data_IF_408950845742
#
_entry.id   IF_408950845742
#
_cell.length_a   1.000
_cell.length_b   1.000
_cell.length_c   1.000
_cell.angle_alpha   90.00
_cell.angle_beta   90.00
_cell.angle_gamma   90.00
#
_symmetry.space_group_name_H-M   'P 1'
#
loop_
_entity.id
_entity.type
_entity.pdbx_description
1 polymer ?
#
# COMPACT_ATOMS: atom_id res chain seq x y z
N UNK A 1 9.73 10.09 6.98
CA UNK A 1 8.87 10.49 5.84
C UNK A 1 7.09 10.18 6.33
N UNK A 2 6.66 11.59 5.99
CA UNK A 2 5.22 11.43 6.14
C UNK A 2 4.43 12.26 5.17
N UNK A 3 3.49 12.21 4.29
CA UNK A 3 3.12 12.57 3.25
C UNK A 3 1.44 12.30 3.38
N UNK A 4 1.12 13.27 2.59
CA UNK A 4 -0.84 12.71 2.41
C UNK A 4 -0.74 12.53 0.86
N UNK A 5 -1.16 11.16 0.26
CA UNK A 5 -1.95 10.58 -0.80
C UNK A 5 -2.64 11.45 -1.35
N UNK A 6 -3.88 11.41 -0.60
CA UNK A 6 -5.07 12.17 -0.55
C UNK A 6 -5.48 13.09 0.91
N UNK A 7 -6.08 14.37 0.40
CA UNK A 7 -7.17 14.86 1.62
C UNK A 7 -7.95 15.88 0.98
N UNK A 8 -8.98 14.99 1.33
CA UNK A 8 -10.37 15.94 1.26
C UNK A 8 -10.82 16.26 2.79
N UNK A 9 -11.76 17.12 2.84
CA UNK A 9 -13.05 16.86 3.97
C UNK A 9 -13.50 15.71 4.92
N UNK A 10 -13.47 14.63 3.50
CA UNK A 10 -14.61 13.37 4.04
C UNK A 10 -13.10 12.48 3.99
N UNK A 11 -12.42 12.35 3.38
CA UNK A 11 -11.85 11.34 3.19
C UNK A 11 -9.60 11.52 3.03
N UNK A 12 -8.63 10.60 3.99
CA UNK A 12 -7.83 10.98 4.61
C UNK A 12 -7.03 9.71 3.93
N UNK A 13 -5.66 9.74 3.27
CA UNK A 13 -4.96 8.74 3.08
C UNK A 13 -3.22 9.34 2.68
N UNK A 14 -2.26 8.53 3.95
CA UNK A 14 -1.33 9.04 4.35
C UNK A 14 -0.34 7.87 4.22
N UNK A 15 0.75 7.92 3.62
CA UNK A 15 1.85 7.60 4.23
C UNK A 15 2.97 8.01 4.82
N UNK A 16 2.81 6.94 6.32
CA UNK A 16 3.18 7.05 7.34
C UNK A 16 4.62 7.28 7.70
N UNK A 17 5.52 6.09 7.14
CA UNK A 17 6.83 5.89 7.66
C UNK A 17 7.16 4.89 5.66
N UNK A 18 8.16 4.59 5.68
CA UNK A 18 9.08 3.94 4.73
C UNK A 18 10.28 2.98 6.07
N UNK A 19 9.82 1.73 5.93
CA UNK A 19 10.57 0.63 6.34
C UNK A 19 11.28 0.19 5.38
N UNK A 20 12.89 0.43 5.16
CA UNK A 20 14.01 -0.14 4.30
C UNK A 20 14.68 -1.97 4.55
N UNK A 21 14.49 -2.48 3.23
CA UNK A 21 15.08 -3.90 3.59
C UNK A 21 15.70 -3.82 2.45
N UNK A 22 17.51 -4.94 2.72
CA UNK A 22 18.31 -4.67 1.33
C UNK A 22 17.52 -5.02 -0.01
N UNK A 23 15.69 -6.40 0.21
CA UNK A 23 15.24 -6.68 -1.03
C UNK A 23 14.16 -5.88 -1.26
N UNK A 24 14.14 -5.39 -0.76
CA UNK A 24 12.78 -3.64 -0.73
C UNK A 24 12.32 -2.81 -0.07
N UNK A 25 11.07 -2.50 -0.01
CA UNK A 25 10.34 -1.68 1.05
C UNK A 25 8.94 -1.67 1.21
N UNK A 26 9.21 -0.87 2.52
CA UNK A 26 7.75 -1.67 3.47
C UNK A 26 6.98 0.00 3.58
N UNK A 27 6.14 0.50 2.84
CA UNK A 27 5.11 1.59 3.60
C UNK A 27 4.24 1.24 4.46
N UNK A 28 4.39 2.00 5.50
CA UNK A 28 2.90 1.87 6.37
C UNK A 28 2.25 2.42 6.07
N UNK A 29 0.63 2.58 5.70
CA UNK A 29 -0.35 3.46 5.53
C UNK A 29 -1.47 3.43 6.58
N UNK A 30 -2.15 4.95 6.72
CA UNK A 30 -3.10 5.03 7.05
C UNK A 30 -4.42 5.65 6.14
N UNK A 31 -5.63 5.71 6.21
CA UNK A 31 -6.69 5.73 5.58
C UNK A 31 -7.79 6.34 6.99
N UNK A 32 -8.67 7.20 6.61
CA UNK A 32 -9.37 7.86 7.57
C UNK A 32 -10.73 8.46 6.33
N UNK A 33 -11.80 8.07 7.29
CA UNK A 33 -13.32 8.10 6.69
C UNK A 33 -13.67 9.01 7.19
N UNK A 34 -14.45 10.30 7.34
CA UNK A 34 -15.59 10.74 8.34
C UNK A 34 -16.33 11.37 7.71
N UNK A 35 -17.75 10.84 8.47
CA UNK A 35 -19.46 11.24 8.15
C UNK A 35 -19.56 12.36 7.71
N UNK A 36 -20.15 13.00 7.05
CA UNK A 36 -20.25 15.09 6.67
C UNK A 36 -21.87 14.35 6.30
N UNK A 37 -22.56 14.31 5.36
CA UNK A 37 -24.04 14.12 5.04
C UNK A 37 -24.37 13.32 4.68
N UNK A 38 -23.91 11.65 5.34
CA UNK A 38 -24.57 10.77 4.83
C UNK A 38 -25.80 10.53 6.03
N UNK A 39 -26.81 10.22 5.30
CA UNK A 39 -27.77 9.12 5.98
C UNK A 39 -27.03 7.87 6.57
N UNK A 40 -27.93 7.46 7.50
CA UNK A 40 -27.80 6.12 7.93
C UNK A 40 -27.63 4.56 7.55
N UNK A 41 -28.09 4.47 6.36
CA UNK A 41 -28.02 3.66 5.25
C UNK A 41 -26.97 4.38 4.30
N UNK A 42 -26.46 5.00 3.52
CA UNK A 42 -25.49 5.47 3.14
C UNK A 42 -24.03 5.26 4.14
N UNK A 43 -24.63 5.17 5.12
CA UNK A 43 -22.81 5.35 6.11
C UNK A 43 -22.74 3.96 6.23
N UNK A 44 -23.83 3.08 6.57
CA UNK A 44 -23.20 1.59 7.11
C UNK A 44 -23.17 1.10 5.65
N UNK A 45 -23.55 1.52 4.20
CA UNK A 45 -22.95 0.48 3.29
C UNK A 45 -21.05 1.55 2.97
N UNK A 46 -20.66 2.64 3.43
CA UNK A 46 -19.70 3.27 3.28
C UNK A 46 -18.98 2.20 4.52
N UNK A 47 -19.08 2.39 5.55
CA UNK A 47 -18.75 1.25 6.59
C UNK A 47 -18.33 -0.42 6.14
N UNK A 48 -19.11 -0.75 4.73
CA UNK A 48 -18.84 -2.29 4.55
C UNK A 48 -17.59 -1.91 3.20
N UNK A 49 -17.87 -1.42 2.46
CA UNK A 49 -16.97 -0.72 1.69
C UNK A 49 -15.60 -0.41 2.34
N UNK A 50 -15.29 -0.04 3.23
CA UNK A 50 -14.51 0.44 4.24
C UNK A 50 -13.43 -0.68 5.15
N UNK A 51 -14.56 -1.57 5.40
CA UNK A 51 -14.02 -3.00 5.90
C UNK A 51 -13.37 -4.04 5.39
N UNK A 52 -14.26 -3.83 4.10
CA UNK A 52 -13.58 -5.07 2.77
C UNK A 52 -12.25 -3.71 1.90
N UNK A 53 -12.35 -3.10 2.36
CA UNK A 53 -10.34 -2.65 1.74
C UNK A 53 -9.54 -3.33 2.49
N UNK A 54 -9.64 -3.68 3.64
CA UNK A 54 -8.30 -4.34 4.17
C UNK A 54 -8.13 -5.60 4.41
N UNK A 55 -9.02 -6.25 3.25
CA UNK A 55 -9.08 -7.99 3.57
C UNK A 55 -8.68 -8.29 2.07
N UNK A 56 -7.37 -8.46 2.05
CA UNK A 56 -7.38 -9.21 0.43
C UNK A 56 -7.79 -10.44 0.45
N UNK A 57 -8.04 -10.71 -1.12
CA UNK A 57 -8.46 -12.09 -1.51
C UNK A 57 -9.24 -12.88 -1.00
N UNK A 58 -10.36 -12.35 -0.24
CA UNK A 58 -11.67 -13.26 0.25
C UNK A 58 -12.72 -13.13 -0.06
N UNK A 59 -13.22 -13.55 -1.34
CA UNK A 59 -14.28 -13.68 -1.78
C UNK A 59 -14.78 -13.24 -3.21
N UNK A 60 -14.34 -13.08 -4.80
CA UNK A 60 -15.29 -13.06 -5.60
C UNK A 60 -15.90 -11.96 -5.85
N UNK A 61 -15.97 -10.60 -5.43
CA UNK A 61 -16.35 -9.63 -5.53
C UNK A 61 -15.21 -8.27 -5.96
N UNK A 62 -15.53 -7.67 -7.28
CA UNK A 62 -14.52 -6.67 -8.02
C UNK A 62 -13.69 -6.34 -7.68
N UNK A 63 -12.03 -6.33 -7.67
CA UNK A 63 -11.52 -5.38 -7.12
C UNK A 63 -11.50 -3.94 -7.40
N UNK A 64 -12.64 -3.47 -8.26
CA UNK A 64 -12.25 -2.04 -8.28
C UNK A 64 -13.52 -1.30 -7.34
N UNK A 65 -13.66 -1.99 -6.26
CA UNK A 65 -14.61 -1.46 -5.08
C UNK A 65 -13.72 -0.49 -3.84
N UNK A 66 -12.45 -1.22 -4.00
CA UNK A 66 -11.45 -1.34 -2.98
C UNK A 66 -10.40 -0.07 -2.79
N UNK A 67 -10.22 0.24 -1.63
CA UNK A 67 -8.80 1.18 -1.75
C UNK A 67 -7.29 0.64 -2.01
N UNK A 68 -7.07 0.54 -3.41
CA UNK A 68 -6.43 0.50 -4.17
C UNK A 68 -5.09 1.52 -4.40
N UNK A 69 -3.56 0.78 -4.33
CA UNK A 69 -2.36 1.09 -4.45
C UNK A 69 -1.59 1.15 -5.73
N UNK A 70 -0.70 1.96 -5.88
CA UNK A 70 0.26 2.19 -7.01
C UNK A 70 1.15 2.04 -7.06
N UNK A 71 2.41 1.94 -7.76
CA UNK A 71 3.48 2.94 -8.33
C UNK A 71 3.68 2.60 -9.73
N UNK A 72 4.54 3.94 -9.78
CA UNK A 72 5.76 4.39 -10.90
C UNK A 72 6.62 4.86 -10.92
N UNK A 73 7.39 4.41 -11.71
CA UNK A 73 8.81 4.55 -11.64
C UNK A 73 9.12 5.50 -12.91
N UNK A 74 10.60 6.20 -12.53
CA UNK A 74 11.50 7.03 -13.99
C UNK A 74 11.45 6.53 -14.97
N UNK A 75 11.39 5.31 -15.26
CA UNK A 75 11.77 4.37 -16.19
C UNK A 75 10.37 4.08 -17.23
N UNK A 76 9.09 4.15 -16.14
CA UNK A 76 7.83 4.33 -16.83
C UNK A 76 7.24 2.54 -16.15
N UNK A 77 8.23 2.09 -16.16
CA UNK A 77 7.78 0.79 -15.57
C UNK A 77 6.34 0.86 -13.59
N UNK A 78 5.50 0.20 -13.52
CA UNK A 78 4.40 0.19 -12.53
C UNK A 78 4.18 -0.87 -12.09
N UNK A 79 3.73 -1.35 -11.03
CA UNK A 79 2.92 -2.18 -9.94
C UNK A 79 1.64 -1.40 -9.52
N UNK A 80 0.66 -2.42 -9.29
CA UNK A 80 -0.16 -1.87 -8.59
C UNK A 80 -0.89 -3.19 -7.52
N UNK A 81 -1.65 -3.11 -6.78
CA UNK A 81 -2.35 -4.06 -5.94
C UNK A 81 -3.65 -4.88 -6.66
N UNK A 82 -4.15 -3.70 -7.40
CA UNK A 82 -5.10 -4.13 -8.16
C UNK A 82 -5.42 -5.19 -9.20
N UNK A 83 -4.33 -5.13 -9.57
CA UNK A 83 -3.40 -6.30 -10.65
C UNK A 83 -2.82 -7.55 -9.77
N UNK A 84 -3.05 -8.37 -8.75
CA UNK A 84 -2.84 -9.40 -8.65
C UNK A 84 -4.12 -10.08 -9.35
N UNK A 85 -3.68 -10.61 -10.39
CA UNK A 85 -4.31 -11.57 -10.86
C UNK A 85 -3.42 -12.94 -10.47
N UNK A 86 -4.29 -14.04 -10.77
CA UNK A 86 -3.90 -15.80 -10.97
C UNK A 86 -2.29 -16.20 -10.50
N UNK A 87 -1.40 -14.92 -10.91
CA UNK A 87 -0.24 -15.12 -10.87
C UNK A 87 0.40 -15.01 -8.82
N UNK A 88 -0.53 -14.86 -7.97
CA UNK A 88 -0.62 -14.97 -6.21
C UNK A 88 -0.78 -16.63 -6.22
N UNK A 89 -0.74 -17.26 -7.28
CA UNK A 89 -0.23 -18.90 -6.87
C UNK A 89 0.82 -19.49 -7.84
N UNK A 90 1.34 -18.58 -7.88
CA UNK A 90 2.79 -19.58 -8.61
C UNK A 90 3.31 -19.80 -7.61
N UNK A 91 3.57 -21.20 -7.52
CA UNK A 91 4.42 -22.31 -6.79
C UNK A 91 5.16 -21.61 -5.43
N UNK A 92 5.34 -21.83 -4.46
CA UNK A 92 6.24 -22.15 -3.54
C UNK A 92 7.74 -22.08 -4.23
N UNK A 93 8.47 -20.84 -4.41
CA UNK A 93 9.93 -20.64 -4.79
C UNK A 93 9.99 -20.52 -6.20
N UNK A 94 9.21 -20.09 -6.90
CA UNK A 94 9.21 -18.24 -7.96
C UNK A 94 9.17 -17.18 -7.25
N UNK A 95 9.86 -16.09 -7.60
CA UNK A 95 10.32 -14.57 -7.21
C UNK A 95 8.82 -14.54 -8.93
N UNK A 96 8.02 -13.49 -8.26
CA UNK A 96 7.37 -12.67 -9.14
C UNK A 96 8.09 -12.02 -9.96
N UNK A 97 7.07 -11.49 -11.24
CA UNK A 97 7.89 -10.07 -12.13
C UNK A 97 7.97 -8.74 -11.69
N UNK A 98 9.18 -8.41 -11.48
CA UNK A 98 9.84 -7.03 -10.76
C UNK A 98 8.76 -6.19 -11.82
N UNK A 99 8.63 -4.97 -11.36
CA UNK A 99 8.09 -4.29 -10.14
C UNK A 99 7.09 -5.27 -9.67
N UNK A 100 6.71 -5.81 -8.25
CA UNK A 100 5.21 -6.05 -7.92
C UNK A 100 5.19 -5.56 -6.61
N UNK A 101 3.93 -4.77 -6.18
CA UNK A 101 3.49 -4.40 -4.99
C UNK A 101 2.56 -5.34 -4.07
N UNK A 102 2.74 -5.30 -3.44
CA UNK A 102 1.42 -6.39 -2.48
C UNK A 102 0.71 -5.40 -1.35
N UNK A 103 -0.43 -5.25 -0.82
CA UNK A 103 -0.79 -5.12 0.50
C UNK A 103 -1.01 -5.94 1.33
N UNK A 104 0.05 -5.53 2.51
CA UNK A 104 -0.54 -7.00 3.73
C UNK A 104 -0.84 -6.57 4.56
N UNK A 105 -1.65 -6.91 5.51
CA UNK A 105 -2.29 -6.96 6.83
C UNK A 105 -2.59 -5.40 6.85
N UNK A 106 -4.17 -5.24 6.98
CA UNK A 106 -5.21 -4.21 7.23
C UNK A 106 -5.58 -4.38 8.76
N UNK A 107 -5.82 -3.63 9.39
CA UNK A 107 -6.64 -2.84 10.75
C UNK A 107 -7.57 -1.96 10.46
N UNK A 108 -8.76 -1.86 10.97
CA UNK A 108 -9.18 -1.35 10.87
C UNK A 108 -10.29 -0.93 11.96
N UNK A 109 -10.41 0.28 12.79
CA UNK A 109 -11.94 0.69 13.52
C UNK A 109 -12.86 1.69 13.06
N UNK A 110 -13.96 1.46 13.66
CA UNK A 110 -14.94 2.28 12.79
C UNK A 110 -15.92 2.81 14.26
N UNK A 111 -16.57 3.90 13.99
CA UNK A 111 -17.53 4.52 14.72
C UNK A 111 -19.17 5.06 14.40
N UNK A 112 -19.43 5.63 14.77
CA UNK A 112 -20.69 6.38 14.25
C UNK A 112 -20.61 7.58 13.01
N UNK A 113 -19.50 7.87 13.42
CA UNK A 113 -19.39 9.46 12.52
C UNK A 113 -17.97 9.39 11.96
N UNK A 114 -16.92 8.32 12.14
CA UNK A 114 -15.39 8.12 11.75
C UNK A 114 -15.39 6.24 11.70
N UNK A 115 -14.23 6.52 10.70
CA UNK A 115 -13.57 5.11 9.82
C UNK A 115 -12.12 5.61 10.22
N UNK A 116 -11.34 4.68 10.93
CA UNK A 116 -10.20 4.91 10.47
C UNK A 116 -9.68 3.12 10.30
N UNK A 117 -8.55 3.37 9.11
CA UNK A 117 -8.08 2.11 8.70
C UNK A 117 -6.31 2.54 8.53
N UNK A 118 -5.21 1.21 8.50
CA UNK A 118 -3.89 1.09 8.48
C UNK A 118 -3.87 -0.15 7.80
N UNK A 119 -2.38 0.11 6.72
CA UNK A 119 -2.00 -1.27 6.56
C UNK A 119 -0.57 -0.75 5.72
N UNK A 120 -0.07 -2.03 5.42
CA UNK A 120 1.40 -1.90 4.67
C UNK A 120 1.63 -2.39 3.52
N UNK A 121 1.95 -1.52 2.41
CA UNK A 121 2.52 -1.85 1.09
C UNK A 121 3.81 -2.43 1.04
N UNK A 122 4.33 -3.52 0.58
CA UNK A 122 5.49 -4.50 0.47
C UNK A 122 5.59 -3.96 -0.85
N UNK A 123 7.21 -3.19 -2.11
CA UNK A 123 7.35 -2.84 -2.84
C UNK A 123 8.26 -4.00 -2.95
N UNK A 124 8.46 -4.71 -3.69
CA UNK A 124 9.77 -5.72 -4.81
C UNK A 124 10.27 -5.58 -5.98
N UNK A 125 11.20 -5.44 -6.46
CA UNK A 125 12.47 -4.99 -5.80
C UNK A 125 12.61 -3.96 -4.95
N UNK A 126 13.62 -3.52 -4.26
CA UNK A 126 14.26 -1.96 -4.37
C UNK A 126 14.17 -1.28 -5.31
N UNK A 127 13.50 -0.39 -5.75
CA UNK A 127 13.08 0.60 -6.38
C UNK A 127 14.23 1.16 -6.64
N UNK A 128 14.24 2.01 -8.30
CA UNK A 128 15.19 2.35 -8.75
C UNK A 128 15.56 3.57 -7.94
N UNK A 129 16.55 4.40 -8.09
CA UNK A 129 16.83 5.84 -7.83
C UNK A 129 16.01 6.96 -8.70
N UNK A 130 15.86 8.03 -8.18
CA UNK A 130 15.26 8.93 -8.50
C UNK A 130 14.17 9.30 -8.38
N UNK A 131 12.59 9.85 -8.71
CA UNK A 131 11.60 10.13 -8.22
C UNK A 131 10.48 8.89 -8.63
N UNK A 132 10.01 8.24 -7.26
CA UNK A 132 9.00 7.29 -7.49
C UNK A 132 7.75 7.86 -6.92
N UNK A 133 6.92 7.90 -7.77
CA UNK A 133 5.13 7.96 -7.20
C UNK A 133 4.22 7.15 -6.63
N UNK A 134 4.33 7.53 -5.63
CA UNK A 134 2.98 5.78 -4.75
C UNK A 134 1.48 6.71 -5.09
N UNK A 135 0.89 6.02 -5.85
CA UNK A 135 -0.52 6.35 -6.39
C UNK A 135 -1.72 5.30 -5.04
N UNK A 136 -2.43 6.29 -4.81
CA UNK A 136 -4.28 5.21 -4.40
C UNK A 136 -5.26 6.08 -4.55
N UNK A 137 -5.85 5.02 -5.15
CA UNK A 137 -7.43 5.53 -5.68
C UNK A 137 -8.47 4.33 -4.85
N UNK A 138 -9.93 4.98 -4.71
CA UNK A 138 -10.80 4.23 -3.47
C UNK A 138 -12.57 5.15 -4.30
N UNK A 139 -12.61 3.83 -5.26
CA UNK A 139 -13.90 4.36 -5.89
C UNK A 139 -15.10 4.13 -5.50
N UNK A 140 -15.50 3.39 -5.23
CA UNK A 140 -16.35 3.25 -3.69
C UNK A 140 -16.59 4.32 -2.76
N UNK A 141 -15.67 4.69 -2.58
CA UNK A 141 -15.90 6.08 -2.07
C UNK A 141 -15.70 7.54 -2.24
N UNK A 142 -15.66 7.65 -3.87
CA UNK A 142 -15.52 8.32 -4.96
C UNK A 142 -13.69 9.17 -4.72
N UNK A 143 -13.02 8.36 -4.37
CA UNK A 143 -11.80 9.26 -4.27
C UNK A 143 -11.09 9.13 -5.55
N UNK A 144 -10.85 10.29 -6.15
CA UNK A 144 -9.89 9.82 -7.58
C UNK A 144 -8.70 9.19 -7.19
N UNK A 145 -8.12 9.04 -8.52
CA UNK A 145 -6.51 8.36 -8.08
C UNK A 145 -5.92 9.97 -7.77
N UNK A 146 -4.89 9.49 -6.77
CA UNK A 146 -3.83 10.92 -6.09
C UNK A 146 -2.78 9.72 -5.91
N UNK A 147 -1.49 10.91 -6.20
CA UNK A 147 -0.16 10.21 -6.27
C UNK A 147 0.66 11.49 -5.27
N UNK A 148 1.56 10.91 -4.79
CA UNK A 148 3.01 11.88 -3.87
C UNK A 148 4.14 11.04 -4.56
N UNK A 149 5.15 12.06 -4.42
CA UNK A 149 6.77 11.65 -4.95
C UNK A 149 7.29 11.06 -3.43
N UNK A 150 7.81 10.41 -3.83
CA UNK A 150 8.83 9.60 -3.06
C UNK A 150 10.32 9.19 -3.18
N UNK A 151 11.27 10.04 -2.67
CA UNK A 151 12.89 9.68 -3.40
C UNK A 151 13.03 8.39 -2.99
N UNK A 152 13.13 7.74 -4.17
CA UNK A 152 14.20 6.22 -4.43
C UNK A 152 15.34 6.23 -4.32
N UNK A 153 16.12 7.82 -3.76
CA UNK A 153 17.48 7.56 -4.27
C UNK A 153 17.77 7.31 -2.59
N UNK A 154 16.90 8.22 -1.81
CA UNK A 154 17.09 7.78 -0.13
C UNK A 154 16.78 6.51 0.30
N UNK A 155 15.72 5.83 -0.06
CA UNK A 155 15.43 4.14 -0.23
C UNK A 155 16.32 3.65 0.07
N UNK A 156 17.15 3.88 -1.83
CA UNK A 156 18.41 2.94 -1.90
C UNK A 156 20.04 2.97 -1.27
N UNK A 157 19.81 4.50 -0.71
CA UNK A 157 20.80 4.92 0.44
C UNK A 157 20.57 4.17 1.66
N UNK A 158 18.96 4.28 1.88
CA UNK A 158 18.87 3.24 3.22
C UNK A 158 19.17 1.86 2.91
N UNK A 159 18.95 1.41 2.09
CA UNK A 159 19.38 -0.12 2.04
C UNK A 159 20.53 -0.67 1.83
N UNK A 160 21.01 0.09 1.50
CA UNK A 160 22.65 -0.27 1.12
C UNK A 160 23.35 0.00 3.07
N UNK A 161 22.59 0.96 4.09
CA UNK A 161 23.41 0.96 5.44
C UNK A 161 22.39 -0.40 5.94
N UNK A 162 21.44 -1.08 5.42
CA UNK A 162 21.27 -2.25 6.35
C UNK A 162 22.27 -3.27 6.10
N UNK A 163 21.74 -3.89 8.23
CA UNK A 163 22.58 -4.96 8.54
C UNK A 163 22.16 -6.00 8.98
N UNK A 164 22.61 -7.24 8.42
CA UNK A 164 22.06 -8.69 8.85
C UNK A 164 21.82 -8.53 10.11
N UNK A 165 20.63 -9.64 10.45
CA UNK A 165 20.97 -9.60 12.30
C UNK A 165 21.73 -10.39 12.32
N UNK A 166 21.74 -11.65 11.83
CA UNK A 166 23.15 -12.43 12.40
C UNK A 166 24.01 -12.26 11.60
N UNK A 167 25.43 -12.34 11.39
CA UNK A 167 26.41 -12.40 10.61
C UNK A 167 26.58 -13.78 10.28
N UNK A 168 26.85 -14.35 9.10
CA UNK A 168 27.57 -15.63 8.71
C UNK A 168 27.79 -16.19 9.12
N UNK A 169 27.29 -17.18 9.38
CA UNK A 169 28.03 -18.74 10.37
C UNK A 169 29.15 -18.09 9.71
N UNK A 170 30.37 -17.77 10.31
CA UNK A 170 32.00 -18.05 9.90
C UNK A 170 32.11 -19.44 9.44
N UNK A 171 32.74 -19.79 8.53
CA UNK A 171 33.66 -21.15 8.02
C UNK A 171 34.94 -20.83 9.30
N UNK A 172 34.87 -21.82 9.84
CA UNK A 172 35.54 -22.22 11.32
C UNK A 172 36.70 -22.36 9.98
N UNK A 173 37.37 -21.93 10.18
CA UNK A 173 39.33 -22.33 9.91
C UNK A 173 39.46 -23.46 10.94
#
# INVERSE_FOLDING_TARGET
MGKFLHRSPSIVVGVKSAEVFSTGCSFSLSWLCRRVDQNDEDWTDLQEHFHHSGMGFRQGRSQQTSLMFGVQFPNGSKASTAYQGPHSLRGIGQDPEPPTLALNNGGGSGGDDELSGTGTIWLWPLPPAGEIRLLAQWIALGMPESSVVVDGTQLREAAAATQKYWPEEGTQG
#
